data_IF_580977958997
#
_entry.id   IF_580977958997
#
_cell.length_a   1.000
_cell.length_b   1.000
_cell.length_c   1.000
_cell.angle_alpha   90.00
_cell.angle_beta   90.00
_cell.angle_gamma   90.00
#
_symmetry.space_group_name_H-M   'P 1'
#
loop_
_entity.id
_entity.type
_entity.pdbx_description
1 polymer ?
#
# COMPACT_ATOMS: atom_id res chain seq x y z
N UNK A 1 5.78 13.84 -6.58
CA UNK A 1 6.96 13.41 -7.80
C UNK A 1 8.08 12.77 -7.18
N UNK A 2 8.90 13.61 -6.87
CA UNK A 2 10.03 13.06 -6.43
C UNK A 2 10.14 12.27 -5.51
N UNK A 3 9.02 12.37 -4.42
CA UNK A 3 9.24 11.05 -3.17
C UNK A 3 8.99 9.81 -4.12
N UNK A 4 7.94 10.04 -4.85
CA UNK A 4 7.55 8.72 -5.28
C UNK A 4 8.23 8.01 -6.22
N UNK A 5 9.19 8.68 -6.95
CA UNK A 5 10.05 8.11 -7.57
C UNK A 5 11.21 7.45 -6.91
N UNK A 6 11.51 7.85 -5.40
CA UNK A 6 12.73 7.66 -4.30
C UNK A 6 12.11 6.39 -4.17
N UNK A 7 10.90 6.40 -3.44
CA UNK A 7 10.19 5.36 -3.14
C UNK A 7 9.96 4.27 -3.99
N UNK A 8 9.97 4.58 -5.14
CA UNK A 8 9.89 3.25 -6.11
C UNK A 8 11.27 2.71 -6.41
N UNK A 9 11.99 3.47 -6.10
CA UNK A 9 13.90 2.93 -6.14
C UNK A 9 13.86 1.91 -4.94
N UNK A 10 13.85 2.71 -4.13
CA UNK A 10 13.51 2.17 -2.52
C UNK A 10 13.22 0.61 -2.38
N UNK A 11 11.95 0.59 -3.19
CA UNK A 11 11.26 -0.43 -2.89
C UNK A 11 11.82 -1.70 -3.91
N UNK A 12 12.19 -0.99 -5.24
CA UNK A 12 13.09 -2.33 -6.08
C UNK A 12 14.22 -2.57 -5.47
N UNK A 13 14.97 -1.91 -4.77
CA UNK A 13 16.42 -2.26 -4.07
C UNK A 13 15.57 -3.08 -2.87
N UNK A 14 15.02 -2.90 -2.11
CA UNK A 14 14.40 -3.63 -0.83
C UNK A 14 14.10 -5.28 -1.58
N UNK A 15 13.63 -5.23 -2.56
CA UNK A 15 13.29 -6.34 -3.64
C UNK A 15 14.23 -7.66 -3.65
N UNK A 16 15.46 -6.88 -4.47
CA UNK A 16 16.74 -7.36 -4.86
C UNK A 16 16.92 -7.54 -3.62
N UNK A 17 17.20 -7.38 -2.58
CA UNK A 17 17.81 -7.63 -1.32
C UNK A 17 16.93 -8.82 -0.34
N UNK A 18 15.76 -8.57 -0.75
CA UNK A 18 15.04 -9.30 0.62
C UNK A 18 15.11 -8.87 1.86
N UNK A 19 14.76 -7.51 1.64
CA UNK A 19 14.69 -7.18 2.93
C UNK A 19 13.50 -6.67 3.65
N UNK A 20 12.57 -7.18 3.56
CA UNK A 20 11.04 -7.17 3.86
C UNK A 20 10.79 -8.67 3.72
N UNK A 21 11.21 -9.05 3.63
CA UNK A 21 10.96 -10.79 3.59
C UNK A 21 10.03 -11.38 4.95
N UNK A 22 10.80 -10.73 6.00
CA UNK A 22 9.95 -10.74 7.54
C UNK A 22 8.75 -10.45 7.57
N UNK A 23 8.55 -9.63 6.63
CA UNK A 23 7.09 -9.25 6.43
C UNK A 23 6.19 -9.96 5.41
N UNK A 24 6.60 -9.95 4.10
CA UNK A 24 6.56 -10.77 3.42
C UNK A 24 5.73 -12.44 4.29
N UNK A 25 7.03 -13.09 4.16
CA UNK A 25 6.42 -14.22 4.21
C UNK A 25 5.31 -14.60 5.60
N UNK A 26 5.39 -14.14 6.78
CA UNK A 26 4.10 -14.15 7.59
C UNK A 26 2.64 -13.83 6.78
N UNK A 27 3.07 -12.42 6.21
CA UNK A 27 1.46 -11.92 5.35
C UNK A 27 1.42 -13.21 4.18
N UNK A 28 2.32 -14.13 3.26
CA UNK A 28 2.17 -15.20 2.67
C UNK A 28 1.00 -15.99 3.38
N UNK A 29 1.60 -16.56 4.48
CA UNK A 29 0.90 -17.69 4.92
C UNK A 29 -0.44 -17.23 5.21
N UNK A 30 -1.12 -15.67 5.58
CA UNK A 30 -2.23 -15.34 5.84
C UNK A 30 -3.26 -15.48 4.81
N UNK A 31 -2.44 -14.48 4.05
CA UNK A 31 -2.98 -14.18 2.52
C UNK A 31 -3.45 -15.74 1.79
N UNK A 32 -2.27 -16.54 1.74
CA UNK A 32 -2.48 -18.02 0.45
C UNK A 32 -1.85 -17.98 -0.29
N UNK A 33 -1.38 -16.57 -0.75
CA UNK A 33 -0.54 -16.39 -2.10
C UNK A 33 0.78 -14.86 -1.54
N UNK A 34 1.40 -15.66 -2.33
CA UNK A 34 3.03 -14.23 -1.83
C UNK A 34 2.55 -13.56 -2.42
N UNK A 35 2.15 -13.40 -3.76
CA UNK A 35 2.12 -12.00 -4.73
C UNK A 35 1.35 -11.15 -4.06
N UNK A 36 0.07 -11.63 -3.24
CA UNK A 36 -0.71 -10.59 -2.45
C UNK A 36 0.11 -9.87 -1.22
N UNK A 37 0.82 -10.83 -0.60
CA UNK A 37 1.61 -10.49 0.36
C UNK A 37 2.51 -8.95 -0.30
N UNK A 38 3.96 -10.10 -1.15
CA UNK A 38 4.42 -9.31 -1.70
C UNK A 38 3.94 -7.17 -2.38
N UNK A 39 2.89 -7.58 -2.81
CA UNK A 39 2.00 -6.83 -3.69
C UNK A 39 1.44 -5.86 -2.59
N UNK A 40 1.16 -5.81 -0.84
CA UNK A 40 0.57 -5.35 0.21
C UNK A 40 1.63 -4.74 0.32
N UNK A 41 2.70 -5.38 0.94
CA UNK A 41 3.88 -4.89 1.59
C UNK A 41 4.54 -3.93 0.90
N UNK A 42 4.96 -4.07 -0.57
CA UNK A 42 6.34 -3.14 -1.52
C UNK A 42 4.92 -1.91 -1.79
N UNK A 43 3.28 -2.36 -1.59
CA UNK A 43 2.43 -1.04 -2.11
C UNK A 43 2.34 -0.16 -0.79
N UNK A 44 2.35 -0.48 0.80
CA UNK A 44 2.67 0.14 1.66
C UNK A 44 3.88 1.28 1.30
N UNK A 45 4.51 0.58 0.84
CA UNK A 45 5.49 2.07 0.70
C UNK A 45 5.56 2.43 -1.02
N UNK A 46 5.17 2.14 -1.61
CA UNK A 46 4.43 3.12 -3.24
C UNK A 46 3.51 2.07 -3.71
N UNK A 47 2.36 2.90 -3.57
CA UNK A 47 1.13 1.93 -4.31
C UNK A 47 1.08 1.89 -5.70
N UNK A 48 1.63 1.98 -6.71
CA UNK A 48 2.18 2.00 -8.03
C UNK A 48 2.70 0.40 -7.91
N UNK A 49 4.14 0.64 -7.47
CA UNK A 49 4.16 -0.78 -8.07
C UNK A 49 3.61 -2.01 -6.57
N UNK A 50 3.55 -1.71 -5.39
CA UNK A 50 2.16 -2.77 -5.10
C UNK A 50 0.95 -3.62 -5.86
N UNK A 51 0.16 -2.33 -6.85
CA UNK A 51 -0.72 -2.27 -7.37
C UNK A 51 -0.37 -3.30 -8.47
N UNK A 52 0.73 -2.88 -9.04
CA UNK A 52 0.90 -3.97 -10.23
C UNK A 52 1.12 -5.40 -9.92
N UNK A 53 2.31 -5.47 -8.64
CA UNK A 53 2.40 -6.77 -8.24
C UNK A 53 0.88 -7.74 -8.17
N UNK A 54 -0.03 -6.87 -7.31
CA UNK A 54 -1.23 -7.44 -6.82
C UNK A 54 -2.12 -7.74 -8.10
N UNK A 55 -2.26 -7.35 -9.17
CA UNK A 55 -2.74 -7.03 -10.69
C UNK A 55 -2.39 -8.54 -11.30
N UNK A 56 -1.01 -9.02 -10.99
CA UNK A 56 -0.52 -10.29 -11.29
C UNK A 56 -1.27 -11.71 -11.02
N UNK A 57 -2.23 -11.37 -9.83
CA UNK A 57 -2.63 -12.69 -8.87
C UNK A 57 -4.28 -12.57 -9.48
N UNK A 58 -4.85 -13.67 -9.50
CA UNK A 58 -6.30 -13.82 -9.97
C UNK A 58 -7.42 -13.94 -8.32
N UNK A 59 -6.79 -13.82 -7.59
CA UNK A 59 -7.30 -13.93 -6.22
C UNK A 59 -8.45 -12.59 -6.04
N UNK A 60 -9.29 -12.76 -5.65
CA UNK A 60 -10.76 -11.73 -5.65
C UNK A 60 -10.19 -11.02 -4.30
N UNK A 61 -9.30 -10.94 -3.55
CA UNK A 61 -8.83 -10.12 -2.95
C UNK A 61 -8.59 -8.74 -3.72
N UNK A 62 -7.88 -9.14 -4.62
CA UNK A 62 -7.13 -8.40 -5.54
C UNK A 62 -8.12 -6.81 -5.63
N UNK A 63 -9.00 -6.64 -6.05
CA UNK A 63 -9.56 -5.33 -6.29
C UNK A 63 -9.51 -4.70 -4.79
N UNK A 64 -10.15 -5.27 -3.68
CA UNK A 64 -9.90 -5.02 -2.49
C UNK A 64 -8.75 -4.30 -2.07
N UNK A 65 -7.08 -5.12 -2.04
CA UNK A 65 -6.17 -3.99 -1.37
C UNK A 65 -5.97 -4.08 -2.63
N UNK A 66 -6.24 -3.57 -3.76
CA UNK A 66 -5.59 -2.45 -4.43
C UNK A 66 -6.39 -1.28 -4.21
N UNK A 67 -7.64 -0.92 -3.67
CA UNK A 67 -8.36 0.24 -3.23
C UNK A 67 -8.25 0.55 -2.31
N UNK A 68 -7.25 -0.31 -1.12
CA UNK A 68 -6.88 -0.07 0.19
C UNK A 68 -5.35 0.96 -0.05
N UNK A 69 -4.26 0.06 -1.21
CA UNK A 69 -3.56 0.78 -1.24
C UNK A 69 -3.67 2.12 -1.99
N UNK A 70 -4.44 2.28 -3.06
CA UNK A 70 -5.18 3.52 -3.81
C UNK A 70 -5.37 4.65 -2.80
N UNK A 71 -5.97 4.77 -1.78
CA UNK A 71 -6.94 5.55 -1.06
C UNK A 71 -5.62 5.56 -0.17
N UNK A 72 -5.02 4.72 0.84
CA UNK A 72 -4.14 4.94 0.97
C UNK A 72 -2.97 5.70 0.61
N UNK A 73 -2.42 5.57 -0.85
CA UNK A 73 -1.22 6.07 -1.19
C UNK A 73 0.39 5.69 -1.22
N UNK A 74 0.07 4.75 -0.07
CA UNK A 74 1.61 4.76 0.13
C UNK A 74 2.70 5.69 1.00
N UNK A 75 3.85 4.61 1.71
CA UNK A 75 4.34 6.08 2.26
C UNK A 75 4.97 7.46 1.83
N UNK A 76 5.02 6.93 0.45
CA UNK A 76 5.50 7.72 -0.27
C UNK A 76 4.54 9.32 -0.90
N UNK A 77 3.34 9.11 -0.68
CA UNK A 77 2.57 10.21 -1.04
C UNK A 77 2.38 10.41 0.22
N UNK A 78 2.26 9.64 1.59
CA UNK A 78 2.43 10.81 2.79
C UNK A 78 3.36 11.31 3.10
N UNK A 79 4.32 11.09 2.94
CA UNK A 79 5.77 11.98 3.14
C UNK A 79 5.92 12.85 2.43
N UNK A 80 5.29 13.06 0.80
CA UNK A 80 4.90 14.31 -0.24
C UNK A 80 3.84 15.02 0.55
N UNK A 81 2.78 14.61 1.12
CA UNK A 81 2.00 15.40 1.64
C UNK A 81 2.07 16.00 3.61
N UNK A 82 3.12 15.46 4.02
CA UNK A 82 3.45 15.93 4.89
C UNK A 82 4.08 17.56 5.30
N UNK A 83 5.15 17.83 3.25
CA UNK A 83 5.67 19.20 3.82
C UNK A 83 5.08 20.33 3.19
N UNK A 84 3.73 19.50 2.51
CA UNK A 84 2.56 20.60 2.78
C UNK A 84 1.54 21.00 4.15
N UNK A 85 1.51 20.00 4.32
CA UNK A 85 0.36 19.56 5.54
C UNK A 85 0.95 20.55 7.10
N UNK A 86 2.37 20.25 7.00
CA UNK A 86 2.64 21.04 8.15
C UNK A 86 3.00 22.61 8.22
N UNK A 87 3.23 22.89 6.84
CA UNK A 87 2.94 24.65 6.58
C UNK A 87 1.74 25.00 6.99
N UNK A 88 0.47 24.60 6.71
CA UNK A 88 -1.04 24.42 7.24
C UNK A 88 -1.67 23.92 8.34
N UNK A 89 -0.50 23.76 9.50
CA UNK A 89 -0.95 23.29 10.74
C UNK A 89 -1.38 22.23 11.06
N UNK A 90 -1.79 21.50 10.25
CA UNK A 90 -2.45 20.11 9.91
C UNK A 90 -1.44 19.41 10.98
N UNK A 91 -2.30 18.69 12.10
CA UNK A 91 -1.81 17.62 12.59
C UNK A 91 -1.79 16.26 12.03
N UNK A 92 -0.15 15.78 11.90
CA UNK A 92 -0.05 14.82 11.32
C UNK A 92 -0.91 13.43 11.64
N UNK A 93 -0.78 13.07 12.87
CA UNK A 93 -1.61 11.63 13.52
C UNK A 93 -3.00 11.68 12.79
N UNK A 94 -3.78 13.29 12.50
CA UNK A 94 -4.95 13.02 12.36
C UNK A 94 -5.24 13.07 10.56
N UNK A 95 -4.03 13.22 10.15
CA UNK A 95 -4.12 12.97 8.91
C UNK A 95 -3.85 11.35 8.23
N UNK A 96 -2.97 10.74 9.42
CA UNK A 96 -2.16 9.69 9.07
C UNK A 96 -3.64 8.33 9.56
N UNK A 97 -4.69 8.62 10.38
CA UNK A 97 -6.06 8.57 10.87
C UNK A 97 -6.95 8.44 9.79
N UNK A 98 -6.89 9.86 8.77
CA UNK A 98 -7.99 9.61 7.97
C UNK A 98 -7.98 8.60 6.95
N UNK A 99 -6.21 8.65 6.16
CA UNK A 99 -5.70 7.87 5.45
C UNK A 99 -5.84 6.10 5.75
N UNK A 100 -5.83 6.05 7.29
CA UNK A 100 -6.17 4.56 7.12
C UNK A 100 -7.50 4.36 7.33
N UNK A 101 -8.60 5.24 7.55
CA UNK A 101 -9.79 4.84 7.62
C UNK A 101 -10.52 4.54 5.99
N UNK A 102 -9.98 5.55 5.23
CA UNK A 102 -10.58 5.51 3.83
C UNK A 102 -9.88 4.42 3.32
N UNK A 103 -8.55 3.88 3.81
CA UNK A 103 -8.19 2.89 2.83
C UNK A 103 -8.56 1.24 3.26
N UNK A 104 -8.87 1.50 5.03
CA UNK A 104 -10.19 0.60 5.25
C UNK A 104 -11.37 0.25 4.83
N UNK A 105 -11.96 1.56 4.65
CA UNK A 105 -13.17 1.74 4.08
C UNK A 105 -13.57 1.21 2.51
N UNK A 106 -12.59 1.51 1.83
CA UNK A 106 -11.81 1.18 0.39
C UNK A 106 -11.95 -0.08 0.13
N UNK A 107 -11.18 -0.85 1.25
CA UNK A 107 -10.88 -2.32 1.17
C UNK A 107 -12.75 -2.77 1.54
N UNK A 108 -13.29 -3.20 2.23
CA UNK A 108 -14.48 -3.10 2.92
C UNK A 108 -15.77 -3.34 1.70
N UNK A 109 -15.42 -2.28 0.89
CA UNK A 109 -16.39 -1.96 0.04
C UNK A 109 -16.48 -2.50 -1.28
N UNK A 110 -14.72 -2.86 -1.73
CA UNK A 110 -14.52 -3.65 -2.39
C UNK A 110 -14.58 -5.04 -2.30
N UNK A 111 -14.62 -5.67 -1.03
CA UNK A 111 -14.23 -6.75 -1.23
C UNK A 111 -15.56 -6.95 -0.95
N UNK A 112 -16.24 -6.48 0.12
CA UNK A 112 -17.99 -6.82 0.01
C UNK A 112 -19.01 -6.91 -1.66
N UNK A 113 -17.91 -5.96 -2.62
CA UNK A 113 -18.31 -5.92 -4.11
C UNK A 113 -18.23 -7.19 -4.45
N UNK A 114 -16.87 -7.68 -4.09
CA UNK A 114 -16.24 -9.10 -5.01
C UNK A 114 -17.12 -10.29 -4.46
N UNK A 115 -17.86 -10.33 -3.25
CA UNK A 115 -18.78 -11.32 -2.84
C UNK A 115 -20.11 -11.94 -3.41
N UNK A 116 -20.78 -10.32 -4.01
CA UNK A 116 -21.88 -10.35 -4.88
C UNK A 116 -21.78 -10.52 -5.81
#
# INVERSE_FOLDING_TARGET
GGFIAFFYTVAAMAADFSLLEFLISPLSSLLGERELAEGLVYGLLECTTGSKILAASESALVPALIGFLVSFGGVSVFCQNLVFLKKANVKTAVYLLSKITQAVLSFLFLWLYTLL
#
